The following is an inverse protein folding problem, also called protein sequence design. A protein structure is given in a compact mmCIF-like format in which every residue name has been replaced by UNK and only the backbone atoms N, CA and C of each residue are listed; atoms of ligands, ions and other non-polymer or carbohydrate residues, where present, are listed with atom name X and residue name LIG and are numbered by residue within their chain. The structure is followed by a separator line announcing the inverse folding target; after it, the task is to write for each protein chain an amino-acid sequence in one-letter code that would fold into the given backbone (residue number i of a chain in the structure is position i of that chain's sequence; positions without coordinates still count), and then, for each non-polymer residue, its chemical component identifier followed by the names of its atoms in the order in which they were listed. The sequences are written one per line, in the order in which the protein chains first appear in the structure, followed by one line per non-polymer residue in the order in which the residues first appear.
data_IF_411201716180
#
_entry.id   IF_411201716180
#
_cell.length_a   1.000
_cell.length_b   1.000
_cell.length_c   1.000
_cell.angle_alpha   90.00
_cell.angle_beta   90.00
_cell.angle_gamma   90.00
#
_symmetry.space_group_name_H-M   'P 1'
#
loop_
_entity.id
_entity.type
_entity.pdbx_description
1 polymer ?
#
# COMPACT_ATOMS: atom_id res chain seq x y z
N UNK A 1 -26.92 19.26 -4.55
CA UNK A 1 -25.84 19.65 -3.53
C UNK A 1 -24.59 18.86 -3.68
N UNK A 2 -23.36 19.26 -3.72
CA UNK A 2 -22.14 18.46 -3.77
C UNK A 2 -20.99 18.82 -3.07
N UNK A 3 -20.59 17.80 -2.58
CA UNK A 3 -19.53 17.77 -1.40
C UNK A 3 -18.34 17.80 -2.23
N UNK A 4 -17.46 19.11 -1.62
CA UNK A 4 -15.67 18.69 -1.39
C UNK A 4 -15.07 17.28 -0.76
N UNK A 5 -15.12 16.54 -1.37
CA UNK A 5 -14.40 15.55 -0.79
C UNK A 5 -12.59 15.52 -0.63
N UNK A 6 -12.50 16.09 0.65
CA UNK A 6 -10.86 16.08 0.60
C UNK A 6 -10.49 14.26 0.57
N UNK A 7 -9.61 14.35 -1.03
CA UNK A 7 -9.08 13.49 -1.14
C UNK A 7 -7.53 13.18 -1.13
N UNK A 8 -6.67 12.92 -0.02
CA UNK A 8 -5.24 13.14 0.09
C UNK A 8 -4.97 11.97 -0.69
N UNK A 9 -4.29 11.98 -1.88
CA UNK A 9 -3.30 11.43 -2.47
C UNK A 9 -2.58 10.67 -2.30
N UNK A 10 -2.55 9.93 -1.20
CA UNK A 10 -1.92 8.75 -0.57
C UNK A 10 -1.38 8.02 -1.71
N UNK A 11 0.01 7.85 -1.94
CA UNK A 11 0.39 6.40 -2.29
C UNK A 11 1.71 6.05 -2.02
N UNK A 12 2.26 4.59 -2.51
CA UNK A 12 3.33 4.10 -1.97
C UNK A 12 4.14 4.44 -2.98
N UNK A 13 5.64 4.51 -2.95
CA UNK A 13 6.61 4.75 -3.65
C UNK A 13 7.45 3.34 -3.82
N UNK A 14 6.95 2.55 -5.05
CA UNK A 14 7.72 1.14 -4.97
C UNK A 14 8.92 1.00 -6.29
N UNK A 15 9.74 0.24 -5.64
CA UNK A 15 10.42 0.17 -7.12
C UNK A 15 10.26 -0.93 -8.14
N UNK A 16 10.07 -0.33 -9.63
CA UNK A 16 9.37 -1.46 -10.08
C UNK A 16 10.59 -2.26 -10.96
N UNK A 17 10.26 -3.13 -11.73
CA UNK A 17 11.80 -4.73 -12.15
C UNK A 17 12.87 -3.54 -13.05
N UNK A 18 12.37 -2.67 -13.59
CA UNK A 18 13.27 -1.74 -13.72
C UNK A 18 14.58 -0.80 -13.00
N UNK A 19 14.05 -0.78 -12.04
CA UNK A 19 14.25 0.07 -10.59
C UNK A 19 14.20 1.38 -10.38
N UNK A 20 12.94 1.81 -11.25
CA UNK A 20 12.51 3.06 -11.52
C UNK A 20 11.40 3.23 -10.23
N UNK A 21 11.32 4.44 -9.51
CA UNK A 21 10.32 5.02 -9.10
C UNK A 21 9.06 5.05 -9.75
N UNK A 22 7.91 4.40 -8.84
CA UNK A 22 6.65 4.10 -9.48
C UNK A 22 5.92 4.72 -7.73
N UNK A 23 4.77 5.58 -7.97
CA UNK A 23 3.87 5.36 -6.91
C UNK A 23 2.55 4.48 -7.31
N UNK A 24 2.44 3.55 -6.63
CA UNK A 24 0.82 3.10 -6.34
C UNK A 24 -0.13 4.08 -5.36
N UNK A 25 -0.93 4.51 -6.10
CA UNK A 25 -2.10 5.08 -5.21
C UNK A 25 -2.96 4.06 -4.81
N UNK A 26 -3.71 4.32 -3.24
CA UNK A 26 -4.79 3.41 -3.13
C UNK A 26 -6.12 3.13 -4.41
N UNK A 27 -6.63 4.01 -4.91
CA UNK A 27 -7.40 3.91 -5.74
C UNK A 27 -6.57 3.31 -6.65
N UNK A 28 -5.43 3.12 -7.16
CA UNK A 28 -4.99 2.53 -8.26
C UNK A 28 -4.61 1.08 -7.90
N UNK A 29 -4.59 0.24 -6.61
CA UNK A 29 -4.47 -0.95 -6.49
C UNK A 29 -5.26 -1.89 -7.70
N UNK A 30 -6.05 -1.97 -7.33
CA UNK A 30 -6.62 -3.07 -8.79
C UNK A 30 -6.10 -2.61 -10.17
N UNK A 31 -5.56 -1.94 -10.86
CA UNK A 31 -4.88 -1.86 -11.87
C UNK A 31 -3.37 -2.96 -11.88
N UNK A 32 -2.78 -2.97 -10.85
CA UNK A 32 -1.28 -3.82 -10.74
C UNK A 32 -1.52 -5.20 -10.42
N UNK A 33 -0.77 -5.76 -11.17
CA UNK A 33 -0.78 -7.09 -11.33
C UNK A 33 -0.56 -8.15 -9.81
N UNK A 34 -0.83 -9.34 -9.57
CA UNK A 34 -0.30 -10.44 -8.19
C UNK A 34 0.74 -10.15 -8.22
N UNK A 35 2.00 -10.14 -9.04
CA UNK A 35 3.11 -10.21 -8.63
C UNK A 35 3.80 -8.91 -8.12
N UNK A 36 3.53 -7.84 -8.50
CA UNK A 36 3.77 -6.20 -8.24
C UNK A 36 3.25 -5.86 -6.37
N UNK A 37 1.62 -6.56 -6.74
CA UNK A 37 0.90 -6.21 -5.38
C UNK A 37 1.62 -7.03 -4.34
N UNK A 38 1.82 -8.03 -4.24
CA UNK A 38 2.81 -8.74 -3.26
C UNK A 38 3.89 -8.73 -2.94
N UNK A 39 4.92 -8.16 -4.01
CA UNK A 39 6.46 -7.39 -3.66
C UNK A 39 5.83 -6.52 -3.38
N UNK A 40 5.51 -5.20 -3.09
CA UNK A 40 4.52 -3.86 -2.31
C UNK A 40 4.04 -4.32 -0.83
N UNK A 41 3.01 -5.17 -0.75
CA UNK A 41 2.83 -6.18 0.59
C UNK A 41 4.03 -6.16 1.31
N UNK A 42 4.54 -7.04 0.77
CA UNK A 42 5.96 -7.68 1.29
C UNK A 42 6.82 -6.57 1.81
N UNK A 43 6.83 -5.96 1.37
CA UNK A 43 7.90 -4.38 1.44
C UNK A 43 7.66 -3.38 2.94
N UNK A 44 5.66 -3.28 2.51
CA UNK A 44 5.06 -3.15 3.57
C UNK A 44 5.05 -3.25 4.93
N UNK A 45 5.21 -4.52 4.75
CA UNK A 45 4.85 -6.11 5.93
C UNK A 45 6.68 -5.47 6.99
N UNK A 46 7.85 -5.36 5.85
CA UNK A 46 9.09 -5.16 6.31
C UNK A 46 9.18 -4.11 6.81
N UNK A 47 8.38 -2.92 6.64
CA UNK A 47 8.82 -1.87 7.18
C UNK A 47 8.06 -1.19 8.13
N UNK A 48 6.66 -2.14 8.65
CA UNK A 48 5.90 -1.61 9.56
C UNK A 48 6.73 -2.23 10.78
N UNK A 49 7.13 -3.35 10.39
CA UNK A 49 8.25 -4.53 11.59
C UNK A 49 9.06 -3.51 11.92
N UNK A 50 10.06 -2.69 11.03
CA UNK A 50 11.05 -2.40 10.79
C UNK A 50 10.64 -0.58 12.04
N UNK A 51 9.55 -0.51 11.82
CA UNK A 51 9.10 0.81 12.57
C UNK A 51 8.41 0.29 14.25
N UNK A 52 7.99 -0.68 14.28
CA UNK A 52 7.27 -1.41 15.39
C UNK A 52 8.90 -1.70 16.28
N UNK A 53 9.80 -2.16 16.24
CA UNK A 53 10.70 -3.17 16.12
C UNK A 53 11.42 -1.80 16.94
N UNK A 54 11.59 -0.54 16.64
CA UNK A 54 12.38 0.32 16.66
C UNK A 54 13.44 0.74 15.93
N UNK A 55 13.65 -0.02 14.60
CA UNK A 55 14.75 0.04 13.91
C UNK A 55 14.85 1.12 12.74
N UNK A 56 13.60 1.44 12.81
CA UNK A 56 13.59 2.90 11.87
C UNK A 56 13.04 3.95 13.00
N UNK A 57 13.85 4.86 13.13
CA UNK A 57 13.44 6.33 14.03
C UNK A 57 13.05 7.28 13.10
N UNK A 58 11.64 6.98 13.24
CA UNK A 58 10.72 7.79 12.41
C UNK A 58 9.58 8.01 13.27
N UNK A 59 9.01 8.96 13.91
CA UNK A 59 7.45 9.19 14.47
C UNK A 59 6.94 9.37 13.26
N UNK A 60 6.08 8.20 12.90
CA UNK A 60 4.66 8.81 11.91
C UNK A 60 3.96 8.92 12.75
N UNK A 61 3.10 9.70 12.14
CA UNK A 61 1.76 10.23 12.56
C UNK A 61 0.75 9.19 12.47
N UNK A 62 -0.09 9.34 13.72
CA UNK A 62 -1.33 8.78 13.78
C UNK A 62 -1.72 8.16 12.22
N UNK A 63 -2.03 9.55 11.54
CA UNK A 63 -2.55 9.47 10.08
C UNK A 63 -1.60 8.88 9.05
N UNK A 64 -0.20 9.06 9.36
CA UNK A 64 0.70 8.04 8.40
C UNK A 64 0.85 6.13 8.99
N UNK A 65 0.31 6.09 9.90
CA UNK A 65 0.20 4.53 10.50
C UNK A 65 -1.30 4.28 10.32
N UNK A 66 -2.17 4.78 10.03
CA UNK A 66 -3.04 4.63 9.53
C UNK A 66 -3.09 4.09 8.17
N UNK A 67 -3.36 5.14 7.67
CA UNK A 67 -2.82 5.05 6.00
C UNK A 67 -2.29 3.72 5.53
N UNK A 68 -0.79 3.64 6.05
CA UNK A 68 0.07 2.32 5.77
C UNK A 68 -1.14 0.85 5.69
N UNK A 69 -1.51 1.25 7.61
CA UNK A 69 -2.34 -0.26 7.51
C UNK A 69 -3.67 -0.15 6.38
N UNK A 70 -4.31 1.09 5.60
CA UNK A 70 -5.34 0.78 4.91
C UNK A 70 -4.98 0.43 3.37
N UNK A 71 -3.53 0.71 3.56
CA UNK A 71 -3.29 0.27 2.11
C UNK A 71 -2.83 -1.11 1.56
N UNK A 72 -2.41 -1.69 3.10
CA UNK A 72 -2.15 -2.94 3.28
C UNK A 72 -3.44 -3.71 3.04
N UNK A 73 -4.12 -3.65 3.58
CA UNK A 73 -5.57 -4.19 4.07
C UNK A 73 -6.44 -4.20 2.72
N UNK A 74 -5.99 -2.76 1.87
CA UNK A 74 -6.47 -2.77 0.37
C UNK A 74 -5.57 -3.98 -0.85
N UNK A 75 -4.77 -4.02 -0.14
CA UNK A 75 -3.61 -4.73 -1.50
C UNK A 75 -4.24 -6.48 -1.04
N UNK A 76 -4.38 -6.62 0.41
CA UNK A 76 -4.28 -7.87 0.81
C UNK A 76 -6.23 -8.80 -0.09
N UNK A 77 -7.46 -7.63 0.50
CA UNK A 77 -8.43 -7.81 -0.13
C UNK A 77 -8.42 -8.20 -1.65
N UNK A 78 -7.84 -6.51 -2.87
CA UNK A 78 -7.55 -7.11 -4.15
C UNK A 78 -7.06 -8.68 -4.00
N UNK A 79 -5.81 -9.41 -3.28
CA UNK A 79 -5.18 -10.26 -3.95
C UNK A 79 -6.40 -11.77 -3.68
N UNK A 80 -6.90 -11.40 -2.27
CA UNK A 80 -7.84 -12.38 -2.15
C UNK A 80 -9.05 -12.38 -2.83
N UNK A 81 -9.78 -11.31 -3.43
CA UNK A 81 -10.92 -11.41 -4.50
C UNK A 81 -10.36 -12.09 -5.24
N UNK A 82 -9.07 -11.96 -6.16
CA UNK A 82 -8.99 -12.56 -7.43
C UNK A 82 -7.97 -13.82 -7.32
N UNK A 83 -7.67 -14.20 -6.08
CA UNK A 83 -7.79 -15.77 -5.42
C UNK A 83 -9.18 -16.42 -5.46
N UNK A 84 -9.96 -15.77 -4.99
CA UNK A 84 -11.42 -16.38 -4.97
C UNK A 84 -12.01 -15.92 -6.76
N UNK A 85 -11.92 -15.41 -7.28
CA UNK A 85 -12.15 -15.50 -8.86
C UNK A 85 -11.52 -16.07 -9.70
N UNK A 86 -10.32 -16.85 -9.37
CA UNK A 86 -9.26 -18.01 -10.47
C UNK A 86 -10.32 -19.39 -9.24
N UNK A 87 -10.90 -19.48 -8.88
CA UNK A 87 -11.72 -20.89 -8.73
C UNK A 87 -13.11 -20.94 -9.34
#
# INVERSE_FOLDING_TARGET
MFSIIYEPVYGIIYKNSKKEKRVMRHSEIHKFCDATLNKVLEGLKSYNNDVKYGYIQRDLTKDEVEYLKLFEEGIEDRLKYRRQMKR
#
